data_IF_924844873969
#
_entry.id   IF_924844873969
#
_cell.length_a   1.000
_cell.length_b   1.000
_cell.length_c   1.000
_cell.angle_alpha   90.00
_cell.angle_beta   90.00
_cell.angle_gamma   90.00
#
_symmetry.space_group_name_H-M   'P 1'
#
loop_
_entity.id
_entity.type
_entity.pdbx_description
1 polymer ?
#
# COMPACT_ATOMS: atom_id res chain seq x y z
N UNK A 1 -4.41 33.81 24.10
CA UNK A 1 -5.46 32.74 24.75
C UNK A 1 -6.59 33.23 24.75
N UNK A 2 -7.57 32.65 23.72
CA UNK A 2 -9.27 32.79 23.26
C UNK A 2 -9.65 31.50 23.90
N UNK A 3 -10.56 31.37 24.91
CA UNK A 3 -10.90 30.26 25.54
C UNK A 3 -12.01 29.53 24.95
N UNK A 4 -12.22 28.34 25.03
CA UNK A 4 -13.24 27.30 24.84
C UNK A 4 -14.63 27.50 24.31
N UNK A 5 -14.65 26.72 23.33
CA UNK A 5 -16.22 26.58 22.63
C UNK A 5 -16.65 25.11 22.91
N UNK A 6 -17.25 25.19 24.85
CA UNK A 6 -17.95 24.17 25.00
C UNK A 6 -19.14 23.81 24.71
N UNK A 7 -18.94 23.10 23.06
CA UNK A 7 -20.60 22.75 22.34
C UNK A 7 -20.57 23.12 21.22
N UNK A 8 -19.08 23.65 19.92
CA UNK A 8 -19.67 23.35 19.19
C UNK A 8 -18.78 22.70 18.17
N UNK A 9 -19.32 21.37 18.01
CA UNK A 9 -18.66 20.26 17.08
C UNK A 9 -17.86 20.65 15.64
N UNK A 10 -16.35 20.75 15.96
CA UNK A 10 -15.77 21.21 14.57
C UNK A 10 -16.11 20.24 13.45
N UNK A 11 -15.89 21.06 12.79
CA UNK A 11 -16.27 20.07 11.43
C UNK A 11 -14.98 18.79 10.96
N UNK A 12 -14.25 18.87 11.51
CA UNK A 12 -13.22 17.52 11.27
C UNK A 12 -14.29 16.85 12.42
N UNK A 13 -13.85 17.19 13.73
CA UNK A 13 -14.99 15.56 14.64
C UNK A 13 -16.31 15.79 14.21
N UNK A 14 -17.08 16.30 13.09
CA UNK A 14 -18.29 15.98 13.17
C UNK A 14 -18.46 14.85 11.90
N UNK A 15 -16.84 14.71 10.93
CA UNK A 15 -16.22 13.96 10.19
C UNK A 15 -16.38 12.77 10.67
N UNK A 16 -15.54 13.10 11.56
CA UNK A 16 -14.87 11.89 12.37
C UNK A 16 -15.69 10.84 13.19
N UNK A 17 -17.02 11.31 13.52
CA UNK A 17 -17.76 10.51 14.27
C UNK A 17 -18.85 10.07 13.61
N UNK A 18 -19.66 10.82 12.56
CA UNK A 18 -20.00 10.20 11.38
C UNK A 18 -19.38 8.79 10.70
N UNK A 19 -17.89 9.08 10.35
CA UNK A 19 -17.22 7.84 9.90
C UNK A 19 -17.73 7.03 10.97
N UNK A 20 -17.05 7.12 12.16
CA UNK A 20 -17.10 5.92 13.13
C UNK A 20 -19.21 5.26 13.29
N UNK A 21 -19.71 6.26 12.92
CA UNK A 21 -21.38 6.22 13.06
C UNK A 21 -21.46 5.20 11.75
N UNK A 22 -20.54 5.24 10.66
CA UNK A 22 -20.70 4.90 9.54
C UNK A 22 -20.45 3.55 9.27
N UNK A 23 -19.21 3.06 10.47
CA UNK A 23 -18.51 1.79 10.30
C UNK A 23 -18.79 1.14 11.22
N UNK A 24 -19.40 2.02 12.11
CA UNK A 24 -20.16 1.10 13.38
C UNK A 24 -21.41 0.03 12.76
N UNK A 25 -22.32 0.95 12.06
CA UNK A 25 -23.53 0.61 11.23
C UNK A 25 -22.97 -0.38 10.29
N UNK A 26 -21.57 -0.19 8.91
CA UNK A 26 -22.11 -1.12 8.21
C UNK A 26 -20.60 -2.04 7.74
N UNK A 27 -19.68 -2.00 8.90
CA UNK A 27 -18.60 -2.51 9.02
C UNK A 27 -17.84 -2.56 7.99
N UNK A 28 -16.65 -3.63 8.06
CA UNK A 28 -15.24 -3.39 6.98
C UNK A 28 -16.00 -3.81 5.99
N UNK A 29 -16.75 -4.48 5.34
CA UNK A 29 -17.03 -4.78 3.70
C UNK A 29 -17.80 -3.55 3.19
N UNK A 30 -18.13 -2.68 3.74
CA UNK A 30 -19.11 -1.57 3.02
C UNK A 30 -18.20 -0.79 2.63
N UNK A 31 -16.82 -0.45 3.64
CA UNK A 31 -15.94 0.05 3.34
C UNK A 31 -15.21 -0.16 2.00
N UNK A 32 -14.60 -1.74 1.88
CA UNK A 32 -14.27 -2.35 0.93
C UNK A 32 -15.15 -2.19 -0.49
N UNK A 33 -15.94 -2.60 0.00
CA UNK A 33 -16.75 -2.18 -1.24
C UNK A 33 -16.81 -1.23 -2.00
N UNK A 34 -17.09 0.26 -1.44
CA UNK A 34 -16.65 1.56 -2.05
C UNK A 34 -15.45 1.76 -2.58
N UNK A 35 -14.75 1.47 -1.62
CA UNK A 35 -13.19 1.23 -1.96
C UNK A 35 -12.83 1.00 -2.94
N UNK A 36 -13.79 -0.19 -3.32
CA UNK A 36 -13.61 -0.68 -4.95
C UNK A 36 -14.30 -0.43 -6.11
N UNK A 37 -15.31 -0.33 -5.86
CA UNK A 37 -16.07 0.93 -6.59
C UNK A 37 -15.75 2.13 -6.87
N UNK A 38 -14.95 2.97 -6.19
CA UNK A 38 -13.89 4.21 -6.68
C UNK A 38 -12.86 4.11 -7.48
N UNK A 39 -12.35 2.79 -6.55
CA UNK A 39 -10.99 2.22 -7.62
C UNK A 39 -11.30 2.23 -9.05
N UNK A 40 -12.29 1.10 -9.16
CA UNK A 40 -12.89 0.78 -10.78
C UNK A 40 -13.51 2.11 -11.26
N UNK A 41 -14.02 2.84 -10.84
CA UNK A 41 -14.21 4.30 -11.41
C UNK A 41 -13.06 5.12 -11.81
N UNK A 42 -12.07 4.89 -11.06
CA UNK A 42 -10.69 5.92 -11.27
C UNK A 42 -10.01 4.94 -12.61
N UNK A 43 -10.13 3.45 -12.45
CA UNK A 43 -9.62 3.03 -13.74
C UNK A 43 -10.43 3.10 -14.94
N UNK A 44 -11.38 3.05 -15.09
CA UNK A 44 -12.20 3.39 -16.16
C UNK A 44 -11.73 4.63 -17.13
N UNK A 45 -11.77 5.67 -16.03
CA UNK A 45 -11.98 7.54 -16.59
C UNK A 45 -9.93 7.67 -16.92
N UNK A 46 -9.01 7.01 -15.86
CA UNK A 46 -7.54 7.05 -15.87
C UNK A 46 -6.79 6.32 -16.40
N UNK A 47 -7.40 4.66 -16.80
CA UNK A 47 -6.52 3.58 -16.78
C UNK A 47 -5.60 2.94 -16.09
N UNK A 48 -4.80 2.35 -16.32
CA UNK A 48 -3.82 1.88 -15.53
C UNK A 48 -2.36 2.71 -15.60
N UNK A 49 -2.09 2.99 -16.10
CA UNK A 49 -0.91 4.24 -16.42
C UNK A 49 -1.13 5.14 -15.21
N UNK A 50 -2.26 5.66 -14.42
CA UNK A 50 -2.47 6.40 -13.73
C UNK A 50 -1.94 6.20 -12.14
N UNK A 51 -2.30 4.44 -11.99
CA UNK A 51 -2.22 4.04 -10.62
C UNK A 51 -0.39 3.67 -10.93
N UNK A 52 0.07 3.27 -11.98
CA UNK A 52 1.35 3.12 -12.24
C UNK A 52 2.02 4.15 -11.65
N UNK A 53 1.58 5.67 -12.16
CA UNK A 53 2.35 7.08 -11.77
C UNK A 53 2.14 7.19 -10.60
N UNK A 54 0.97 7.25 -9.63
CA UNK A 54 1.15 7.49 -8.33
C UNK A 54 1.35 6.19 -7.25
N UNK A 55 1.85 5.48 -7.95
CA UNK A 55 2.57 4.43 -7.42
C UNK A 55 3.97 4.35 -6.72
N UNK A 56 4.80 5.13 -8.57
CA UNK A 56 5.78 5.30 -8.25
C UNK A 56 5.75 6.73 -7.70
N UNK A 57 5.31 7.60 -7.52
CA UNK A 57 5.37 8.35 -6.60
C UNK A 57 5.13 8.41 -5.39
N UNK A 58 4.28 7.57 -4.60
CA UNK A 58 4.02 7.29 -3.35
C UNK A 58 5.36 6.52 -3.03
N UNK A 59 6.01 5.89 -3.89
CA UNK A 59 7.15 4.75 -3.47
C UNK A 59 8.41 5.70 -3.50
N UNK A 60 8.74 6.71 -4.05
CA UNK A 60 9.67 7.63 -4.16
C UNK A 60 9.50 8.40 -3.04
N UNK A 61 8.63 9.15 -2.39
CA UNK A 61 8.24 9.79 -1.31
C UNK A 61 8.60 9.08 -0.41
N UNK A 62 8.74 7.90 -0.15
CA UNK A 62 8.43 6.73 0.76
C UNK A 62 10.29 6.66 1.23
N UNK A 63 10.61 6.59 -0.53
CA UNK A 63 11.74 5.99 -0.45
C UNK A 63 12.60 7.15 0.39
N UNK A 64 12.11 8.72 -0.62
CA UNK A 64 13.39 9.82 0.09
C UNK A 64 13.34 10.31 1.79
N UNK A 65 12.29 10.22 2.11
CA UNK A 65 11.56 9.92 3.65
C UNK A 65 12.51 9.13 4.47
N UNK A 66 12.38 7.98 4.09
CA UNK A 66 12.52 6.88 4.97
C UNK A 66 13.74 5.99 4.66
N UNK A 67 14.52 6.40 3.80
CA UNK A 67 15.47 5.61 2.95
C UNK A 67 15.12 4.06 2.60
N UNK A 68 16.55 3.58 2.08
CA UNK A 68 16.22 2.15 1.61
C UNK A 68 15.92 0.97 2.73
N UNK A 69 16.55 1.29 3.81
CA UNK A 69 16.34 0.26 5.56
C UNK A 69 14.73 0.59 5.22
N UNK A 70 13.68 1.04 5.36
CA UNK A 70 12.49 1.05 5.38
C UNK A 70 11.77 -0.10 4.70
N UNK A 71 12.66 -0.19 3.35
CA UNK A 71 12.49 -1.15 2.33
C UNK A 71 12.79 -3.09 2.56
N UNK A 72 13.88 -2.48 3.07
CA UNK A 72 14.22 -3.57 3.61
C UNK A 72 13.46 -4.35 4.70
N UNK A 73 13.33 -3.62 5.65
CA UNK A 73 12.37 -3.69 6.92
C UNK A 73 11.00 -4.26 6.47
N UNK A 74 10.46 -3.89 5.69
CA UNK A 74 9.05 -4.24 5.11
C UNK A 74 9.17 -5.76 4.11
N UNK A 75 9.80 -5.98 3.47
CA UNK A 75 10.40 -6.66 2.70
C UNK A 75 10.84 -8.03 3.42
N UNK A 76 11.42 -7.81 5.06
CA UNK A 76 11.67 -9.14 5.95
C UNK A 76 10.50 -9.01 6.52
N UNK A 77 10.02 -8.67 6.73
CA UNK A 77 8.46 -8.66 8.21
C UNK A 77 7.31 -9.45 6.64
N UNK A 78 7.44 -9.02 5.68
CA UNK A 78 6.71 -9.67 4.54
C UNK A 78 7.17 -11.19 4.07
N UNK A 79 8.57 -11.47 3.99
CA UNK A 79 9.29 -12.67 3.77
C UNK A 79 8.74 -13.61 5.25
N UNK A 80 9.05 -13.01 6.93
CA UNK A 80 8.82 -13.74 7.76
C UNK A 80 7.28 -14.55 7.79
N UNK A 81 6.37 -13.40 7.50
CA UNK A 81 4.92 -13.70 7.36
C UNK A 81 4.72 -15.19 6.29
N UNK A 82 5.48 -14.60 5.26
CA UNK A 82 5.59 -16.29 4.33
C UNK A 82 5.69 -17.14 4.65
N UNK A 83 6.87 -17.07 5.53
CA UNK A 83 7.77 -18.46 5.77
C UNK A 83 6.76 -18.71 7.10
N UNK A 84 6.37 -18.09 7.81
CA UNK A 84 5.15 -19.06 8.75
C UNK A 84 4.22 -19.53 8.46
N UNK A 85 3.28 -18.40 7.67
CA UNK A 85 2.83 -19.42 6.65
C UNK A 85 2.12 -20.39 5.55
N UNK A 86 3.81 -20.66 5.50
CA UNK A 86 3.94 -21.56 4.01
C UNK A 86 4.72 -22.64 4.66
N UNK A 87 5.40 -21.72 5.14
CA UNK A 87 6.99 -22.72 5.36
C UNK A 87 8.27 -22.30 4.84
N UNK A 88 9.34 -22.99 5.31
CA UNK A 88 10.61 -22.43 4.96
C UNK A 88 10.59 -22.51 3.50
N UNK A 89 10.71 -24.57 3.05
CA UNK A 89 10.98 -24.44 1.67
C UNK A 89 10.54 -23.58 0.23
N UNK A 90 8.87 -23.31 0.76
CA UNK A 90 8.11 -22.51 0.17
C UNK A 90 8.73 -20.83 -0.29
N UNK A 91 9.01 -20.43 1.09
CA UNK A 91 9.86 -19.13 1.32
C UNK A 91 11.20 -19.20 0.29
N UNK A 92 11.63 -20.37 0.13
CA UNK A 92 13.09 -20.63 -0.26
C UNK A 92 13.46 -20.56 -1.70
N UNK A 93 11.85 -21.33 -2.58
CA UNK A 93 11.84 -21.38 -3.76
C UNK A 93 10.91 -19.84 -4.02
N UNK A 94 10.28 -19.27 -3.54
CA UNK A 94 9.85 -18.06 -4.24
C UNK A 94 11.06 -17.10 -4.35
N UNK A 95 11.90 -16.91 -3.36
CA UNK A 95 12.96 -16.70 -3.21
C UNK A 95 13.74 -16.47 -4.59
N UNK A 96 14.30 -17.53 -4.57
CA UNK A 96 15.02 -18.27 -6.07
C UNK A 96 14.28 -17.83 -7.00
N UNK A 97 12.85 -17.60 -7.16
CA UNK A 97 12.41 -17.33 -8.03
C UNK A 97 12.47 -15.90 -9.09
N UNK A 98 12.25 -14.88 -7.34
CA UNK A 98 12.71 -13.74 -7.90
C UNK A 98 14.14 -13.22 -7.95
N UNK A 99 15.14 -13.98 -7.19
CA UNK A 99 16.07 -13.51 -7.44
C UNK A 99 16.87 -13.81 -8.67
N UNK A 100 16.26 -15.15 -9.23
CA UNK A 100 16.41 -15.47 -11.08
C UNK A 100 16.34 -14.43 -11.36
N UNK A 101 14.95 -13.93 -11.51
CA UNK A 101 14.69 -12.47 -12.29
C UNK A 101 15.85 -11.52 -12.77
N UNK A 102 16.33 -11.00 -11.86
CA UNK A 102 16.92 -9.84 -10.98
C UNK A 102 18.15 -10.67 -12.05
N UNK A 103 18.26 -11.69 -12.17
CA UNK A 103 19.83 -11.98 -13.11
C UNK A 103 19.42 -12.21 -14.20
N UNK A 104 18.51 -12.67 -15.01
CA UNK A 104 18.38 -13.02 -16.37
C UNK A 104 18.16 -11.21 -16.43
N UNK A 105 17.52 -10.40 -16.31
CA UNK A 105 17.61 -8.94 -16.65
C UNK A 105 18.79 -8.44 -16.87
N UNK A 106 19.86 -8.53 -16.06
CA UNK A 106 20.94 -8.01 -16.15
C UNK A 106 22.31 -8.59 -17.17
N UNK A 107 22.07 -10.25 -17.13
CA UNK A 107 22.33 -10.75 -18.19
C UNK A 107 22.11 -10.25 -19.48
N UNK A 108 20.49 -10.01 -19.68
CA UNK A 108 20.32 -9.77 -21.28
C UNK A 108 20.86 -8.20 -21.57
N UNK A 109 20.49 -7.32 -20.52
CA UNK A 109 21.25 -6.36 -20.36
C UNK A 109 22.46 -5.68 -20.33
N UNK A 110 23.26 -6.84 -20.23
CA UNK A 110 25.19 -7.02 -20.50
C UNK A 110 25.24 -7.83 -22.14
N UNK A 111 23.95 -8.06 -22.50
CA UNK A 111 24.43 -8.48 -24.11
C UNK A 111 24.04 -8.38 -24.83
N UNK A 112 23.00 -6.88 -24.51
CA UNK A 112 22.61 -6.25 -25.42
C UNK A 112 23.63 -4.49 -25.79
N UNK A 113 24.68 -4.70 -24.73
CA UNK A 113 25.27 -3.59 -24.86
C UNK A 113 26.67 -3.90 -25.39
#
# INVERSE_FOLDING_TARGET
MTDATDGELTVREAGRLGGKKVAEKYGRDFYGEIGKKGGNTVLERKGKAHFETIGKKGGSTVRDQRGSDHYAEIGRKGGETVKSKYGADYYARIGKIGGSRRNRSRQQAAAES
#
